data_IF_133330191878
#
_entry.id   IF_133330191878
#
_cell.length_a   1.000
_cell.length_b   1.000
_cell.length_c   1.000
_cell.angle_alpha   90.00
_cell.angle_beta   90.00
_cell.angle_gamma   90.00
#
_symmetry.space_group_name_H-M   'P 1'
#
loop_
_entity.id
_entity.type
_entity.pdbx_description
1 polymer ?
#
# COMPACT_ATOMS: atom_id res chain seq x y z
N UNK A 1 -38.58 10.34 52.45
CA UNK A 1 -37.77 9.02 51.74
C UNK A 1 -39.25 8.64 50.33
N UNK A 2 -38.43 8.86 49.70
CA UNK A 2 -39.24 8.35 48.21
C UNK A 2 -38.32 8.00 47.37
N UNK A 3 -38.50 6.99 46.16
CA UNK A 3 -38.37 5.70 45.77
C UNK A 3 -38.54 6.56 43.63
N UNK A 4 -37.92 6.20 43.32
CA UNK A 4 -37.68 5.43 42.05
C UNK A 4 -36.97 6.41 40.98
N UNK A 5 -36.08 5.95 40.05
CA UNK A 5 -35.56 6.69 38.94
C UNK A 5 -35.61 5.90 37.84
N UNK A 6 -35.43 7.53 37.05
CA UNK A 6 -35.12 7.00 34.99
C UNK A 6 -36.37 6.69 33.88
N UNK A 7 -36.36 8.44 33.03
CA UNK A 7 -36.93 8.05 32.00
C UNK A 7 -35.86 7.67 31.40
N UNK A 8 -36.37 6.80 30.08
CA UNK A 8 -35.61 6.52 28.64
C UNK A 8 -35.08 7.82 28.26
N UNK A 9 -33.87 7.57 27.48
CA UNK A 9 -33.04 7.95 26.05
C UNK A 9 -32.01 6.98 25.47
N UNK A 10 -32.02 6.42 24.81
CA UNK A 10 -30.69 6.15 23.98
C UNK A 10 -31.57 5.33 22.76
N UNK A 11 -31.40 6.24 22.03
CA UNK A 11 -31.21 5.66 20.42
C UNK A 11 -29.86 5.23 20.26
N UNK A 12 -30.22 4.12 19.78
CA UNK A 12 -28.69 3.42 19.32
C UNK A 12 -28.78 3.49 17.51
N UNK A 13 -27.72 4.48 17.15
CA UNK A 13 -27.76 4.85 15.64
C UNK A 13 -27.20 4.12 14.75
N UNK A 14 -27.74 3.83 13.66
CA UNK A 14 -27.97 3.45 12.15
C UNK A 14 -26.35 2.61 11.67
N UNK A 15 -26.33 1.87 11.19
CA UNK A 15 -25.16 1.05 10.09
C UNK A 15 -24.85 2.05 9.01
N UNK A 16 -23.50 2.83 9.73
CA UNK A 16 -23.12 4.07 8.57
C UNK A 16 -21.82 2.81 8.09
N UNK A 17 -22.57 2.37 6.87
CA UNK A 17 -21.89 2.27 5.41
C UNK A 17 -20.65 2.37 5.05
N UNK A 18 -19.40 2.05 4.46
CA UNK A 18 -18.29 2.41 4.09
C UNK A 18 -19.06 4.63 3.38
N UNK A 19 -17.74 5.41 3.69
CA UNK A 19 -18.13 6.59 3.11
C UNK A 19 -18.40 6.49 1.53
N UNK A 20 -19.16 7.20 1.13
CA UNK A 20 -19.60 7.11 -0.55
C UNK A 20 -18.23 7.38 -1.09
N UNK A 21 -16.89 8.23 -0.39
CA UNK A 21 -15.29 8.60 -0.90
C UNK A 21 -14.67 7.43 -0.96
N UNK A 22 -15.12 6.38 0.12
CA UNK A 22 -13.94 4.67 0.17
C UNK A 22 -14.53 4.01 -1.03
N UNK A 23 -15.81 3.80 -1.58
CA UNK A 23 -16.54 2.96 -2.58
C UNK A 23 -15.74 3.89 -4.00
N UNK A 24 -15.75 5.14 -4.08
CA UNK A 24 -15.21 6.05 -5.60
C UNK A 24 -13.74 5.30 -5.59
N UNK A 25 -13.34 5.32 -4.49
CA UNK A 25 -11.60 4.96 -4.39
C UNK A 25 -11.39 3.24 -4.80
N UNK A 26 -11.98 2.55 -4.07
CA UNK A 26 -12.28 0.95 -4.99
C UNK A 26 -12.74 0.69 -6.11
N UNK A 27 -13.30 1.62 -6.57
CA UNK A 27 -14.04 1.11 -8.01
C UNK A 27 -13.19 1.69 -8.60
N UNK A 28 -12.37 2.83 -8.81
CA UNK A 28 -11.40 3.23 -9.51
C UNK A 28 -9.74 2.33 -9.93
N UNK A 29 -9.94 1.49 -8.58
CA UNK A 29 -8.91 0.18 -8.78
C UNK A 29 -9.01 -0.92 -9.64
N UNK A 30 -10.27 -0.77 -9.63
CA UNK A 30 -11.06 -2.05 -10.20
C UNK A 30 -11.04 -1.66 -11.96
N UNK A 31 -11.00 -0.64 -11.89
CA UNK A 31 -11.60 -0.34 -13.58
C UNK A 31 -10.05 -0.74 -14.45
N UNK A 32 -8.99 -1.06 -13.58
CA UNK A 32 -7.70 -1.06 -14.89
C UNK A 32 -7.82 -2.55 -15.18
N UNK A 33 -8.41 -3.33 -14.87
CA UNK A 33 -8.93 -4.94 -15.33
C UNK A 33 -9.17 -4.92 -17.21
N UNK A 34 -9.78 -4.29 -18.03
CA UNK A 34 -9.97 -4.05 -19.20
C UNK A 34 -9.86 -3.63 -20.63
N UNK A 35 -8.82 -4.77 -20.72
CA UNK A 35 -7.69 -4.57 -21.97
C UNK A 35 -8.22 -4.84 -23.23
N UNK A 36 -8.80 -4.81 -23.93
CA UNK A 36 -9.84 -4.87 -24.97
C UNK A 36 -8.85 -6.09 -26.01
N UNK A 37 -9.24 -7.09 -26.37
CA UNK A 37 -8.66 -8.05 -27.38
C UNK A 37 -8.66 -7.39 -29.08
N UNK A 38 -8.43 -7.93 -29.85
CA UNK A 38 -8.41 -7.87 -31.82
C UNK A 38 -8.00 -6.78 -32.17
N UNK A 39 -7.68 -6.30 -33.57
CA UNK A 39 -6.60 -7.38 -34.45
C UNK A 39 -5.91 -6.68 -34.94
N UNK A 40 -4.44 -7.08 -35.30
CA UNK A 40 -4.26 -6.75 -36.96
C UNK A 40 -2.67 -6.14 -37.21
N UNK A 41 -2.08 -7.02 -37.82
CA UNK A 41 -0.69 -6.40 -38.48
C UNK A 41 0.74 -6.11 -38.14
N UNK A 42 1.51 -6.37 -38.92
CA UNK A 42 2.73 -6.61 -38.57
C UNK A 42 3.68 -5.45 -39.11
N UNK A 43 4.47 -5.04 -38.92
CA UNK A 43 5.74 -4.70 -39.33
C UNK A 43 6.99 -4.22 -38.29
N UNK A 44 8.43 -5.06 -38.71
CA UNK A 44 9.29 -5.04 -38.48
C UNK A 44 10.49 -3.59 -38.52
N UNK A 45 10.49 -3.40 -37.32
CA UNK A 45 11.19 -2.58 -36.85
C UNK A 45 12.25 -2.91 -35.28
N UNK A 46 13.62 -3.13 -35.57
CA UNK A 46 14.28 -3.19 -34.14
C UNK A 46 14.56 -2.03 -33.99
N UNK A 47 13.20 -1.27 -33.15
CA UNK A 47 13.80 -0.30 -32.21
C UNK A 47 14.33 -0.92 -30.89
N UNK A 48 15.00 -0.15 -30.07
CA UNK A 48 14.80 -0.22 -28.74
C UNK A 48 13.72 0.12 -28.46
N UNK A 49 12.50 -0.67 -27.54
CA UNK A 49 11.66 -0.98 -27.44
C UNK A 49 12.08 -0.91 -25.69
N UNK A 50 11.95 0.48 -25.43
CA UNK A 50 11.52 1.09 -24.06
C UNK A 50 9.86 0.38 -23.68
N UNK A 51 10.24 -0.38 -23.05
CA UNK A 51 8.81 -1.60 -22.42
C UNK A 51 8.21 -0.15 -21.84
N UNK A 52 7.47 0.88 -22.34
CA UNK A 52 6.58 1.60 -21.51
C UNK A 52 5.49 1.05 -20.82
N UNK A 53 5.12 -0.47 -20.99
CA UNK A 53 4.01 -0.74 -19.87
C UNK A 53 4.43 0.43 -18.52
N UNK A 54 3.35 1.32 -18.32
CA UNK A 54 3.52 2.27 -17.36
C UNK A 54 3.83 1.72 -16.33
N UNK A 55 5.28 1.67 -15.69
CA UNK A 55 5.71 1.43 -14.46
C UNK A 55 5.34 2.21 -13.38
N UNK A 56 5.08 1.35 -12.42
CA UNK A 56 4.03 2.11 -11.17
C UNK A 56 4.92 3.41 -10.84
N UNK A 57 4.33 4.46 -9.87
CA UNK A 57 5.12 5.39 -8.88
C UNK A 57 4.89 5.30 -7.57
N UNK A 58 5.75 4.55 -6.95
CA UNK A 58 5.28 4.96 -5.39
C UNK A 58 5.09 6.40 -4.53
N UNK A 59 5.57 6.91 -5.25
CA UNK A 59 4.83 8.88 -5.05
C UNK A 59 3.94 9.13 -5.59
N UNK A 60 2.70 8.44 -6.52
CA UNK A 60 1.93 7.96 -7.15
C UNK A 60 0.65 8.69 -5.50
N UNK A 61 -0.16 9.14 -5.82
CA UNK A 61 -1.55 8.91 -4.64
C UNK A 61 -2.32 8.00 -4.43
N UNK A 62 -2.50 6.62 -5.71
CA UNK A 62 -3.31 5.85 -5.54
C UNK A 62 -2.27 4.78 -4.89
N UNK A 63 -0.80 4.78 -5.53
CA UNK A 63 -0.02 4.02 -4.69
C UNK A 63 0.14 4.12 -3.28
N UNK A 64 0.07 5.29 -2.85
CA UNK A 64 0.49 5.55 -1.33
C UNK A 64 -0.85 5.23 -0.88
N UNK A 65 -2.19 5.79 -0.96
CA UNK A 65 -3.25 5.43 -0.48
C UNK A 65 -3.75 3.64 -0.43
N UNK A 66 -3.09 2.71 -1.39
CA UNK A 66 -2.67 0.92 -1.26
C UNK A 66 -1.68 0.87 0.13
N UNK A 67 -0.23 1.37 -0.10
CA UNK A 67 0.34 1.14 1.10
C UNK A 67 -0.58 1.66 2.75
N UNK A 68 -0.79 2.83 2.44
CA UNK A 68 -1.46 3.08 3.94
C UNK A 68 -2.84 1.62 4.01
N UNK A 69 -3.74 1.67 3.16
CA UNK A 69 -4.42 0.29 3.28
C UNK A 69 -3.75 -1.13 3.99
N UNK A 70 -2.61 -1.06 3.10
CA UNK A 70 -1.77 -2.33 3.97
C UNK A 70 -1.47 -2.03 5.68
N UNK A 71 -1.07 -0.65 5.57
CA UNK A 71 -0.60 -0.60 6.82
C UNK A 71 -2.00 -0.78 8.20
N UNK A 72 -3.25 -0.21 7.38
CA UNK A 72 -4.46 -0.37 8.58
C UNK A 72 -4.43 -1.65 8.88
N UNK A 73 -5.09 -2.36 7.61
CA UNK A 73 -5.31 -3.83 7.76
C UNK A 73 -4.56 -4.91 8.58
N UNK A 74 -2.95 -3.96 8.71
CA UNK A 74 -2.04 -5.11 9.58
C UNK A 74 -1.92 -4.17 10.82
N UNK A 75 -2.17 -3.41 11.18
CA UNK A 75 -1.95 -2.59 12.37
C UNK A 75 -0.81 -2.36 12.70
N UNK A 76 -0.30 -1.46 11.62
CA UNK A 76 1.18 -0.80 11.59
C UNK A 76 1.09 0.65 11.69
N UNK A 77 2.29 0.94 11.57
CA UNK A 77 2.34 2.71 11.18
C UNK A 77 3.06 2.59 10.22
N UNK A 78 2.54 3.73 9.23
CA UNK A 78 2.95 3.96 7.84
C UNK A 78 3.41 5.54 8.05
N UNK A 79 4.98 5.39 7.66
CA UNK A 79 5.49 7.10 7.72
C UNK A 79 6.32 7.03 6.64
N UNK A 80 6.67 8.31 5.80
CA UNK A 80 7.38 8.75 4.51
C UNK A 80 8.12 10.34 5.21
N UNK A 81 9.46 9.37 5.07
CA UNK A 81 10.93 9.89 5.26
C UNK A 81 11.18 10.89 4.38
N UNK A 82 11.06 12.24 4.44
CA UNK A 82 11.47 12.71 3.29
C UNK A 82 13.26 13.16 2.90
N UNK A 83 14.12 12.48 3.90
CA UNK A 83 15.59 12.26 3.59
C UNK A 83 15.77 11.78 2.06
N UNK A 84 16.97 12.39 1.34
CA UNK A 84 17.78 11.70 0.82
C UNK A 84 17.50 10.17 -0.37
N UNK A 85 15.94 11.19 -0.79
CA UNK A 85 15.63 10.39 -1.99
C UNK A 85 14.00 9.85 -1.44
N UNK A 86 13.47 10.39 -0.26
CA UNK A 86 12.32 9.89 0.12
C UNK A 86 12.12 8.10 0.13
N UNK A 87 11.81 7.78 1.70
CA UNK A 87 11.44 6.28 2.00
C UNK A 87 10.57 6.30 2.70
N UNK A 88 9.51 5.18 2.57
CA UNK A 88 8.05 4.72 2.99
C UNK A 88 8.67 3.79 3.90
N UNK A 89 7.94 3.61 4.71
CA UNK A 89 7.83 2.99 6.46
C UNK A 89 7.51 2.09 6.82
N UNK A 90 7.18 0.90 7.51
CA UNK A 90 6.30 0.41 8.13
C UNK A 90 7.15 -0.09 9.29
N UNK A 91 6.28 0.40 10.66
CA UNK A 91 6.82 -0.17 12.05
C UNK A 91 5.93 -0.80 12.61
N UNK A 92 5.92 -1.54 13.59
CA UNK A 92 4.92 -2.30 14.24
C UNK A 92 4.88 -1.34 15.49
N UNK A 93 3.15 -1.34 15.50
CA UNK A 93 2.60 -0.32 17.18
C UNK A 93 3.29 -0.63 18.49
N UNK A 94 4.08 -1.96 18.30
CA UNK A 94 4.47 -2.40 19.69
C UNK A 94 5.76 -1.87 20.21
N UNK A 95 6.64 -1.08 18.89
CA UNK A 95 7.98 -0.48 19.09
C UNK A 95 8.91 -1.07 19.32
N UNK A 96 9.00 -2.40 18.67
CA UNK A 96 10.14 -3.40 18.98
C UNK A 96 11.21 -3.04 18.16
N UNK A 97 11.35 -1.78 17.68
CA UNK A 97 12.65 -1.62 17.16
C UNK A 97 12.68 -2.28 15.30
N UNK A 98 12.12 -3.09 14.52
CA UNK A 98 11.46 -3.32 13.36
C UNK A 98 10.76 -2.30 12.68
N UNK A 99 11.58 -2.21 11.44
CA UNK A 99 10.89 -2.03 10.23
C UNK A 99 11.51 -2.30 9.14
N UNK A 100 9.88 -1.92 8.08
CA UNK A 100 10.28 -2.11 6.67
C UNK A 100 10.22 -1.04 5.56
N UNK A 101 11.76 -0.64 5.09
CA UNK A 101 11.81 0.45 4.55
C UNK A 101 11.72 0.36 2.86
N UNK A 102 11.02 0.95 2.53
CA UNK A 102 11.35 1.10 0.47
C UNK A 102 11.44 2.22 0.13
N UNK A 103 12.75 2.28 -0.64
CA UNK A 103 12.71 3.76 -1.82
C UNK A 103 12.40 3.67 -2.98
N UNK A 104 12.15 4.52 -3.97
CA UNK A 104 12.17 4.29 -5.25
C UNK A 104 13.71 4.47 -5.78
N UNK A 105 14.18 3.70 -6.77
CA UNK A 105 15.34 3.84 -7.11
C UNK A 105 15.73 3.83 -8.94
N UNK A 106 14.93 4.83 -9.09
CA UNK A 106 14.22 5.12 -10.86
C UNK A 106 13.17 3.43 -11.37
N UNK A 107 13.84 2.17 -12.45
CA UNK A 107 12.91 1.54 -12.52
C UNK A 107 12.82 0.10 -11.06
N UNK A 108 13.15 0.42 -10.23
CA UNK A 108 13.46 -0.66 -9.08
C UNK A 108 13.10 -0.08 -7.80
N UNK A 109 12.21 -0.86 -7.34
CA UNK A 109 12.26 -0.40 -5.48
C UNK A 109 13.00 -1.01 -4.90
N UNK A 110 13.66 -0.62 -4.18
CA UNK A 110 14.48 -0.94 -3.18
C UNK A 110 13.58 -1.53 -1.54
N UNK A 111 13.59 -2.59 -0.91
CA UNK A 111 13.12 -2.83 0.41
C UNK A 111 13.81 -3.42 0.90
N UNK A 112 14.04 -2.85 2.18
CA UNK A 112 15.05 -2.90 3.51
C UNK A 112 14.49 -3.45 4.68
N UNK A 113 14.38 -4.36 5.71
CA UNK A 113 14.36 -5.07 6.56
C UNK A 113 15.24 -4.70 7.73
N UNK A 114 15.08 -3.76 8.82
CA UNK A 114 16.32 -3.42 9.92
C UNK A 114 14.89 -3.59 11.12
N UNK A 115 16.76 -3.67 11.97
CA UNK A 115 16.44 -3.92 13.31
C UNK A 115 17.27 -3.04 13.70
N UNK A 116 16.68 -1.71 14.12
CA UNK A 116 17.19 -0.47 14.98
C UNK A 116 17.78 0.49 13.48
N UNK A 117 18.74 0.57 13.40
CA UNK A 117 19.13 1.25 12.45
C UNK A 117 20.23 0.36 11.27
N UNK A 118 20.35 -0.53 11.46
CA UNK A 118 20.75 -2.22 10.60
C UNK A 118 20.14 -2.72 9.56
N UNK A 119 20.97 -2.50 8.79
CA UNK A 119 19.61 -3.57 7.71
C UNK A 119 20.37 -4.96 7.42
N UNK A 120 19.04 -5.87 7.94
CA UNK A 120 19.54 -7.35 8.22
C UNK A 120 18.67 -7.69 6.92
N UNK A 121 17.80 -7.38 6.14
CA UNK A 121 17.88 -8.12 4.55
C UNK A 121 17.85 -6.65 3.82
N UNK A 122 18.00 -6.79 2.40
CA UNK A 122 17.78 -6.15 1.53
C UNK A 122 17.50 -6.90 -0.11
N UNK A 123 16.03 -6.61 -0.64
CA UNK A 123 16.01 -6.88 -1.75
C UNK A 123 15.42 -5.85 -3.01
N UNK A 124 15.43 -5.96 -3.99
CA UNK A 124 15.12 -5.29 -5.08
C UNK A 124 14.25 -5.58 -5.62
N UNK A 125 13.09 -4.90 -6.17
CA UNK A 125 11.90 -4.85 -6.78
C UNK A 125 11.83 -4.61 -8.38
N UNK A 126 11.61 -4.67 -9.64
CA UNK A 126 11.12 -4.43 -10.74
C UNK A 126 9.77 -4.10 -10.64
N UNK A 127 9.33 -2.31 -11.18
CA UNK A 127 8.06 -1.80 -10.87
C UNK A 127 7.09 -2.47 -12.21
N UNK A 128 7.27 -3.66 -12.31
CA UNK A 128 6.53 -4.56 -13.65
C UNK A 128 4.77 -4.83 -13.15
N UNK A 129 4.90 -5.14 -11.41
CA UNK A 129 3.29 -5.45 -11.13
C UNK A 129 3.31 -4.87 -10.18
N UNK A 130 1.85 -3.98 -9.89
CA UNK A 130 1.77 -3.01 -8.54
C UNK A 130 0.94 -4.43 -7.89
N UNK A 131 -0.02 -5.37 -8.03
CA UNK A 131 -0.25 -6.39 -7.44
C UNK A 131 0.52 -6.94 -6.98
N UNK A 132 1.60 -7.65 -7.62
CA UNK A 132 2.22 -8.77 -6.68
C UNK A 132 3.45 -7.86 -5.93
N UNK A 133 3.64 -6.52 -6.11
CA UNK A 133 4.35 -5.77 -5.07
C UNK A 133 3.71 -5.61 -3.67
N UNK A 134 2.35 -4.90 -3.75
CA UNK A 134 1.28 -5.17 -2.79
C UNK A 134 1.57 -6.41 -1.83
N UNK A 135 0.81 -7.73 -2.59
CA UNK A 135 1.15 -8.53 -2.30
C UNK A 135 2.47 -9.35 -1.19
N UNK A 136 3.66 -9.22 -1.52
CA UNK A 136 4.61 -9.20 -1.28
C UNK A 136 5.07 -8.31 -0.25
N UNK A 137 4.62 -6.73 -0.07
CA UNK A 137 4.49 -5.68 0.90
C UNK A 137 4.03 -6.74 2.06
N UNK A 138 2.66 -6.16 2.04
CA UNK A 138 1.90 -7.57 2.94
C UNK A 138 2.62 -8.94 4.25
N UNK A 139 3.00 -9.19 3.15
CA UNK A 139 3.61 -10.83 3.77
C UNK A 139 4.58 -10.55 4.36
N UNK A 140 5.41 -9.37 3.47
CA UNK A 140 7.01 -8.89 4.78
C UNK A 140 6.47 -8.58 5.85
N UNK A 141 5.88 -7.47 5.78
CA UNK A 141 4.97 -6.94 6.87
C UNK A 141 4.47 -7.57 7.83
N UNK A 142 3.62 -8.45 7.61
CA UNK A 142 3.47 -9.46 8.62
C UNK A 142 4.20 -10.32 9.24
N UNK A 143 4.61 -10.96 8.01
CA UNK A 143 5.81 -11.96 8.95
C UNK A 143 7.00 -11.72 9.52
N UNK A 144 7.51 -10.16 9.36
CA UNK A 144 8.51 -9.19 10.22
C UNK A 144 8.40 -8.52 11.19
N UNK A 145 7.38 -8.04 11.40
CA UNK A 145 6.79 -7.06 12.09
C UNK A 145 6.02 -7.64 13.10
N UNK A 146 5.12 -8.42 12.90
CA UNK A 146 4.43 -9.48 13.79
C UNK A 146 4.66 -9.92 14.64
N UNK A 147 5.83 -10.24 14.54
CA UNK A 147 7.18 -11.19 15.68
C UNK A 147 6.13 -11.04 16.79
#
# INVERSE_FOLDING_TARGET
MSASPAEDSFCSQENEGLSFSESLFLSKLNEGLHQKEEDGSSSSASGLISNSGSDFQLSDGASIAALLQIATDSDLTFTFNSRRCGEYCFESNRKNGRMVVFGDTGSEIRVAQKIGDEEVSVETWRKSDWLQFCWAVRGTCVHFLKV
#
